data_IF_464890233212
#
_entry.id   IF_464890233212
#
_cell.length_a   1.000
_cell.length_b   1.000
_cell.length_c   1.000
_cell.angle_alpha   90.00
_cell.angle_beta   90.00
_cell.angle_gamma   90.00
#
_symmetry.space_group_name_H-M   'P 1'
#
loop_
_entity.id
_entity.type
_entity.pdbx_description
1 polymer ?
#
# COMPACT_ATOMS: atom_id res chain seq x y z
N UNK A 1 -1.40 2.56 10.68
CA UNK A 1 -2.16 1.58 9.79
C UNK A 1 -1.61 0.81 11.36
N UNK A 2 -1.96 -0.30 11.88
CA UNK A 2 -1.78 -0.95 13.36
C UNK A 2 -0.96 -2.12 13.39
N UNK A 3 -0.51 -2.66 12.03
CA UNK A 3 0.63 -3.70 11.93
C UNK A 3 1.99 -2.82 12.35
N UNK A 4 2.16 -1.62 11.59
CA UNK A 4 3.26 -1.01 12.08
C UNK A 4 3.35 -0.77 13.21
N UNK A 5 2.42 -0.21 14.23
CA UNK A 5 2.27 -0.41 15.77
C UNK A 5 2.76 -1.47 16.04
N UNK A 6 2.72 -2.84 15.92
CA UNK A 6 2.89 -3.79 16.42
C UNK A 6 4.44 -4.10 16.31
N UNK A 7 4.91 -3.73 15.47
CA UNK A 7 6.26 -3.62 14.70
C UNK A 7 7.28 -2.70 15.49
N UNK A 8 6.68 -1.23 15.54
CA UNK A 8 7.06 -0.32 17.22
C UNK A 8 7.36 -0.88 18.54
N UNK A 9 6.02 -1.05 19.03
CA UNK A 9 6.14 -1.93 20.10
C UNK A 9 6.85 -3.00 20.16
N UNK A 10 7.37 -3.60 19.33
CA UNK A 10 8.71 -4.61 19.73
C UNK A 10 8.20 -5.96 19.55
N UNK A 11 6.92 -6.18 19.29
CA UNK A 11 6.04 -7.43 18.47
C UNK A 11 7.00 -8.39 17.60
N UNK A 12 7.13 -9.24 17.75
CA UNK A 12 8.33 -10.12 16.81
C UNK A 12 7.46 -10.75 15.12
N UNK A 13 8.15 -10.35 14.40
CA UNK A 13 8.12 -10.13 12.59
C UNK A 13 6.58 -11.44 12.78
N UNK A 14 7.24 -12.66 13.21
CA UNK A 14 6.07 -13.77 13.57
C UNK A 14 4.91 -13.81 13.85
N UNK A 15 4.49 -13.18 14.61
CA UNK A 15 3.46 -13.11 15.43
C UNK A 15 2.82 -12.16 14.82
N UNK A 16 3.41 -10.81 14.28
CA UNK A 16 2.58 -9.71 13.16
C UNK A 16 2.12 -10.52 12.03
N UNK A 17 2.61 -11.29 11.69
CA UNK A 17 2.62 -12.27 10.47
C UNK A 17 1.74 -12.89 10.96
N UNK A 18 1.13 -14.10 11.85
CA UNK A 18 0.20 -14.63 12.23
C UNK A 18 -0.91 -13.91 12.21
N UNK A 19 -1.04 -12.69 12.54
CA UNK A 19 -1.82 -11.77 13.22
C UNK A 19 -2.35 -11.05 11.91
N UNK A 20 -2.30 -10.64 10.79
CA UNK A 20 -2.24 -10.62 9.40
C UNK A 20 -2.76 -11.94 9.06
N UNK A 21 -2.46 -12.58 8.97
CA UNK A 21 -3.26 -14.30 8.29
C UNK A 21 -2.32 -14.39 6.86
N UNK A 22 -0.53 -13.30 6.96
CA UNK A 22 0.12 -13.89 5.62
C UNK A 22 0.91 -15.25 6.14
N UNK A 23 1.31 -15.96 4.92
CA UNK A 23 1.91 -17.05 3.89
C UNK A 23 2.80 -16.63 4.33
N UNK A 24 3.55 -15.89 4.12
CA UNK A 24 5.11 -15.56 3.78
C UNK A 24 5.56 -14.40 5.06
N UNK A 25 6.56 -14.50 5.37
CA UNK A 25 7.60 -13.68 6.18
C UNK A 25 7.75 -12.35 5.33
N UNK A 26 8.14 -12.51 4.39
CA UNK A 26 8.59 -11.55 2.64
C UNK A 26 7.27 -10.61 2.85
N UNK A 27 5.95 -11.36 2.66
CA UNK A 27 4.55 -10.56 2.10
C UNK A 27 3.97 -9.20 3.64
N UNK A 28 4.58 -10.03 5.05
CA UNK A 28 4.70 -9.26 6.59
C UNK A 28 5.36 -7.99 6.23
N UNK A 29 7.20 -8.40 5.81
CA UNK A 29 7.89 -7.78 5.92
C UNK A 29 8.09 -6.46 4.44
N UNK A 30 7.31 -6.51 3.57
CA UNK A 30 6.95 -6.01 2.58
C UNK A 30 5.81 -4.62 3.19
N UNK A 31 4.84 -5.40 3.83
CA UNK A 31 3.19 -4.48 3.89
C UNK A 31 4.23 -3.96 5.58
N UNK A 32 5.21 -4.37 6.75
CA UNK A 32 5.51 -3.31 7.06
C UNK A 32 6.99 -2.51 6.62
N UNK A 33 7.19 -2.45 6.01
CA UNK A 33 8.45 -1.77 5.18
C UNK A 33 7.79 -0.12 4.59
N UNK A 34 6.50 -0.35 4.36
CA UNK A 34 5.63 0.53 3.96
C UNK A 34 6.44 0.37 2.36
N UNK A 35 4.95 0.52 1.74
CA UNK A 35 5.62 0.59 0.33
C UNK A 35 5.75 2.07 0.50
N UNK A 36 6.62 2.76 0.35
CA UNK A 36 6.96 4.07 0.90
C UNK A 36 5.67 5.28 0.13
N UNK A 37 5.29 5.88 1.37
CA UNK A 37 4.02 6.67 1.38
C UNK A 37 4.25 7.75 0.37
N UNK A 38 5.36 8.62 0.43
CA UNK A 38 6.01 9.22 -0.50
C UNK A 38 6.49 8.72 -1.83
N UNK A 39 7.11 7.80 -1.74
CA UNK A 39 6.84 6.90 -3.34
C UNK A 39 5.71 6.89 -4.07
N UNK A 40 4.50 6.35 -2.94
CA UNK A 40 3.20 6.38 -3.92
C UNK A 40 2.61 7.61 -3.76
N UNK A 41 2.64 9.06 -3.12
CA UNK A 41 2.39 10.21 -2.99
C UNK A 41 2.73 10.78 -4.31
N UNK A 42 4.32 10.63 -4.42
CA UNK A 42 5.30 10.95 -5.53
C UNK A 42 4.98 10.21 -7.03
N UNK A 43 4.80 8.89 -6.98
CA UNK A 43 4.21 8.28 -8.19
C UNK A 43 3.01 8.64 -8.36
N UNK A 44 2.09 9.01 -7.75
CA UNK A 44 0.24 9.63 -7.75
C UNK A 44 0.74 10.99 -8.51
N UNK A 45 1.30 11.71 -7.82
CA UNK A 45 1.86 13.05 -8.82
C UNK A 45 2.41 13.42 -9.44
N UNK A 46 3.38 12.14 -10.10
CA UNK A 46 4.13 12.42 -11.36
C UNK A 46 2.92 11.40 -11.99
N UNK A 47 1.76 10.66 -11.94
CA UNK A 47 1.03 10.36 -12.77
C UNK A 47 0.45 11.95 -13.46
N UNK A 48 -0.02 11.47 -15.01
CA UNK A 48 -0.78 12.20 -15.99
C UNK A 48 -2.02 12.18 -15.71
N UNK A 49 -2.95 12.80 -15.09
CA UNK A 49 -4.27 13.04 -14.93
C UNK A 49 -5.11 12.60 -15.67
N UNK A 50 -6.06 11.33 -15.30
CA UNK A 50 -7.21 10.53 -16.33
C UNK A 50 -7.88 11.70 -17.60
N UNK A 51 -7.33 12.08 -18.58
CA UNK A 51 -7.97 12.36 -19.69
C UNK A 51 -9.45 11.53 -20.45
N UNK A 52 -10.58 12.24 -20.04
CA UNK A 52 -11.65 11.65 -20.80
C UNK A 52 -11.69 12.34 -22.39
N UNK A 53 -12.24 12.18 -22.96
CA UNK A 53 -12.47 12.72 -24.30
C UNK A 53 -13.93 13.06 -24.49
N UNK A 54 -14.07 14.56 -24.79
CA UNK A 54 -15.28 14.87 -24.42
C UNK A 54 -16.38 14.23 -25.13
N UNK A 55 -16.36 13.76 -26.33
CA UNK A 55 -17.00 12.42 -27.23
C UNK A 55 -17.59 11.31 -26.34
N UNK A 56 -17.11 11.01 -25.64
CA UNK A 56 -16.85 9.49 -24.53
C UNK A 56 -17.95 9.47 -23.95
N UNK A 57 -19.23 11.12 -23.34
CA UNK A 57 -20.29 10.64 -22.66
C UNK A 57 -21.68 11.35 -24.10
N UNK A 58 -20.82 11.43 -25.23
CA UNK A 58 -22.20 12.45 -26.38
C UNK A 58 -22.56 10.28 -26.86
N UNK A 59 -23.39 10.16 -26.62
CA UNK A 59 -24.06 8.71 -26.71
C UNK A 59 -25.05 8.88 -27.70
N UNK A 60 -25.13 9.16 -28.45
CA UNK A 60 -26.57 9.73 -29.41
C UNK A 60 -27.44 8.61 -30.04
#
# INVERSE_FOLDING_TARGET
AHAVELLHEGIPLPLIQRQLGHAHLSTTGTYLQGIDTEEIISTVHARRAPMMHASAGLTL
#
